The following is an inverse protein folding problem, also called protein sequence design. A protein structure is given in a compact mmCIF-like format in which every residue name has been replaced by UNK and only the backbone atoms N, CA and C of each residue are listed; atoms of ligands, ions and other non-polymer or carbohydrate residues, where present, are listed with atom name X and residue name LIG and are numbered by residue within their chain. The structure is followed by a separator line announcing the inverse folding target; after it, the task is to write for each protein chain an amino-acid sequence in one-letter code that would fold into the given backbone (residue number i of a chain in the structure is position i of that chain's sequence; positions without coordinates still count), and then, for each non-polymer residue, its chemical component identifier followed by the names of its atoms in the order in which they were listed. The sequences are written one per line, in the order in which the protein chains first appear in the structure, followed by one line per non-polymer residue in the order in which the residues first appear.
data_IF_789054207835
#
_entry.id   IF_789054207835
#
_cell.length_a   1.000
_cell.length_b   1.000
_cell.length_c   1.000
_cell.angle_alpha   90.00
_cell.angle_beta   90.00
_cell.angle_gamma   90.00
#
_symmetry.space_group_name_H-M   'P 1'
#
loop_
_entity.id
_entity.type
_entity.pdbx_description
1 polymer ?
#
# COMPACT_ATOMS: atom_id res chain seq x y z
N UNK A 1 -21.57 15.23 18.53
CA UNK A 1 -21.97 14.61 17.84
C UNK A 1 -20.08 13.23 18.23
N UNK A 2 -20.98 11.84 18.48
CA UNK A 2 -20.15 11.39 19.29
C UNK A 2 -18.52 10.91 18.09
N UNK A 3 -17.62 11.43 18.98
CA UNK A 3 -16.36 10.78 18.22
C UNK A 3 -16.45 9.36 18.49
N UNK A 4 -16.60 8.98 17.05
CA UNK A 4 -16.84 7.30 16.59
C UNK A 4 -15.16 7.29 16.80
N UNK A 5 -14.74 6.54 17.71
CA UNK A 5 -13.31 6.01 17.59
C UNK A 5 -12.51 5.25 16.74
N UNK A 6 -12.40 5.88 15.38
CA UNK A 6 -12.06 4.67 14.41
C UNK A 6 -11.33 3.34 14.87
N UNK A 7 -10.23 3.49 15.84
CA UNK A 7 -9.34 2.46 15.94
C UNK A 7 -10.46 1.19 16.83
N UNK A 8 -11.45 1.32 17.83
CA UNK A 8 -12.30 1.10 18.19
C UNK A 8 -13.20 -0.26 17.26
N UNK A 9 -13.89 0.71 16.38
CA UNK A 9 -14.36 0.03 15.06
C UNK A 9 -13.45 -0.58 14.29
N UNK A 10 -12.55 -0.44 14.92
CA UNK A 10 -11.62 -1.67 13.78
C UNK A 10 -11.52 -2.99 14.67
N UNK A 11 -11.27 -2.68 15.70
CA UNK A 11 -11.30 -3.57 16.79
C UNK A 11 -12.31 -4.22 17.04
N UNK A 12 -13.80 -3.94 17.19
CA UNK A 12 -14.82 -4.83 17.11
C UNK A 12 -15.07 -5.70 15.89
N UNK A 13 -14.50 -4.92 14.60
CA UNK A 13 -14.57 -5.99 13.54
C UNK A 13 -13.43 -6.42 13.40
N UNK A 14 -12.58 -7.62 14.36
CA UNK A 14 -11.57 -8.07 14.12
C UNK A 14 -10.42 -7.33 13.17
N UNK A 15 -10.12 -6.03 12.96
CA UNK A 15 -9.31 -5.64 11.92
C UNK A 15 -8.31 -5.38 12.34
N UNK A 16 -8.11 -5.41 13.47
CA UNK A 16 -6.46 -5.22 14.64
C UNK A 16 -5.51 -6.29 14.92
N UNK A 17 -4.63 -6.95 14.11
CA UNK A 17 -3.90 -8.15 14.99
C UNK A 17 -2.83 -7.58 16.15
N UNK A 18 -2.42 -6.30 15.57
CA UNK A 18 -1.86 -5.71 16.43
C UNK A 18 -1.56 -3.94 16.10
N UNK A 19 -1.17 -3.49 16.72
CA UNK A 19 -0.93 -1.59 17.10
C UNK A 19 0.16 -1.09 18.08
N UNK A 20 0.89 -0.45 17.17
CA UNK A 20 1.90 0.14 18.41
C UNK A 20 1.39 1.74 18.66
N UNK A 21 1.21 1.51 20.03
CA UNK A 21 1.15 2.54 20.88
C UNK A 21 -0.52 2.89 20.74
N UNK A 22 -1.50 2.30 21.03
CA UNK A 22 -2.78 2.44 20.78
C UNK A 22 -3.34 3.43 21.30
N UNK A 23 -2.84 3.92 22.36
CA UNK A 23 -3.88 5.51 23.32
C UNK A 23 -2.53 6.40 22.41
N UNK A 24 -1.52 6.50 22.18
CA UNK A 24 -1.18 7.74 21.41
C UNK A 24 -1.39 8.16 19.95
N UNK A 25 -1.82 6.84 18.91
CA UNK A 25 -2.32 6.55 17.56
C UNK A 25 -4.08 7.26 17.92
N UNK A 26 -5.03 7.05 19.17
CA UNK A 26 -6.01 7.44 19.29
C UNK A 26 -6.12 8.90 19.38
N UNK A 27 -5.26 9.29 20.47
CA UNK A 27 -5.16 10.73 20.56
C UNK A 27 -4.84 11.60 19.37
N UNK A 28 -3.93 10.81 18.21
CA UNK A 28 -3.47 11.38 17.24
C UNK A 28 -4.37 11.65 16.09
N UNK A 29 -5.51 10.94 16.05
CA UNK A 29 -6.43 10.54 15.00
C UNK A 29 -7.62 11.58 15.44
N UNK A 30 -7.64 11.79 17.29
CA UNK A 30 -8.82 12.63 17.50
C UNK A 30 -8.25 14.48 17.34
N UNK A 31 -6.91 14.55 17.18
CA UNK A 31 -6.46 16.00 16.72
C UNK A 31 -6.38 16.05 15.22
N UNK A 32 -7.37 15.27 13.81
CA UNK A 32 -7.44 15.40 12.77
C UNK A 32 -6.65 14.72 11.83
N UNK A 33 -7.34 15.05 10.75
CA UNK A 33 -6.62 13.86 9.58
C UNK A 33 -5.40 13.49 9.34
N UNK A 34 -4.93 12.62 9.29
CA UNK A 34 -3.32 11.81 9.15
C UNK A 34 -3.42 11.40 7.79
N UNK A 35 -2.10 11.29 7.46
CA UNK A 35 -1.87 10.35 6.02
C UNK A 35 -1.70 9.13 6.59
N UNK A 36 -1.77 8.08 5.44
CA UNK A 36 -1.51 6.51 6.07
C UNK A 36 -1.27 6.15 4.80
N UNK A 37 -0.35 4.67 4.85
CA UNK A 37 -0.09 3.95 3.70
C UNK A 37 -0.34 2.69 4.13
N UNK A 38 -0.40 1.79 2.79
CA UNK A 38 -0.55 0.44 2.71
C UNK A 38 0.59 -0.09 1.40
N UNK A 39 0.98 -0.83 1.72
CA UNK A 39 2.20 -1.14 0.25
C UNK A 39 1.56 -2.87 -0.60
N UNK A 40 1.49 -2.60 -1.67
CA UNK A 40 0.74 -4.17 -1.91
C UNK A 40 2.32 -4.41 -2.80
N UNK A 41 2.50 -5.56 -3.48
CA UNK A 41 3.44 -5.92 -3.46
C UNK A 41 3.12 -6.69 -5.23
N UNK A 42 3.28 -6.47 -6.64
CA UNK A 42 3.24 -6.76 -7.46
C UNK A 42 3.30 -8.02 -7.83
N UNK A 43 3.23 -9.13 -7.31
CA UNK A 43 3.50 -10.67 -7.21
C UNK A 43 2.98 -11.31 -8.35
N UNK A 44 1.39 -10.94 -8.71
CA UNK A 44 0.60 -11.50 -9.89
C UNK A 44 -0.09 -10.52 -11.16
N UNK A 45 -0.30 -10.87 -11.69
CA UNK A 45 -1.40 -9.73 -12.34
C UNK A 45 -2.40 -9.05 -11.81
N UNK A 46 -2.86 -10.13 -10.60
CA UNK A 46 -4.13 -9.31 -9.79
C UNK A 46 -3.87 -9.30 -8.44
N UNK A 47 -4.44 -8.33 -8.09
CA UNK A 47 -5.22 -8.87 -6.77
C UNK A 47 -6.02 -9.54 -6.53
N UNK A 48 -5.86 -10.46 -5.05
CA UNK A 48 -6.28 -11.64 -4.74
C UNK A 48 -7.27 -11.21 -3.22
N UNK A 49 -7.96 -11.76 -2.39
CA UNK A 49 -8.65 -11.89 -1.81
C UNK A 49 -7.88 -11.35 -0.51
N UNK A 50 -6.74 -12.10 -0.40
CA UNK A 50 -5.76 -11.46 0.72
C UNK A 50 -5.78 -9.80 1.08
N UNK A 51 -5.26 -9.28 -0.03
CA UNK A 51 -4.59 -7.72 -0.35
C UNK A 51 -6.65 -6.81 -0.21
N UNK A 52 -7.35 -7.54 0.02
CA UNK A 52 -9.23 -6.66 0.13
C UNK A 52 -8.73 -6.26 1.83
N UNK A 53 -8.71 -6.92 2.77
CA UNK A 53 -8.53 -6.62 3.75
C UNK A 53 -7.95 -4.81 4.14
N UNK A 54 -6.66 -5.08 3.90
CA UNK A 54 -6.05 -3.95 4.24
C UNK A 54 -6.48 -2.46 3.22
N UNK A 55 -6.80 -3.20 2.11
CA UNK A 55 -7.17 -2.33 0.96
C UNK A 55 -9.20 -1.49 1.53
N UNK A 56 -9.91 -2.30 2.43
CA UNK A 56 -10.74 -2.18 2.78
C UNK A 56 -10.66 -1.09 4.24
N UNK A 57 -9.63 -1.49 4.85
CA UNK A 57 -9.01 -0.65 6.10
C UNK A 57 -9.03 0.95 5.84
N UNK A 58 -7.95 0.99 4.58
CA UNK A 58 -7.72 2.39 3.66
C UNK A 58 -8.78 3.07 3.95
N UNK A 59 -10.11 2.54 2.96
CA UNK A 59 -11.03 2.90 2.57
C UNK A 59 -11.96 4.02 3.78
N UNK A 60 -11.70 2.58 4.87
CA UNK A 60 -12.52 3.10 6.38
C UNK A 60 -11.84 4.31 6.68
N UNK A 61 -10.15 4.45 7.13
CA UNK A 61 -9.05 5.90 7.23
C UNK A 61 -10.19 6.87 6.47
N UNK A 62 -10.34 6.38 4.74
CA UNK A 62 -10.73 7.91 4.32
C UNK A 62 -11.98 8.11 4.46
N UNK A 63 -13.50 7.27 4.77
CA UNK A 63 -14.23 7.91 5.29
C UNK A 63 -14.49 8.18 6.49
N UNK A 64 -13.87 8.11 7.19
CA UNK A 64 -13.21 9.06 8.35
C UNK A 64 -12.21 10.32 8.08
N UNK A 65 -12.03 10.70 7.25
CA UNK A 65 -11.56 11.92 6.67
C UNK A 65 -9.92 11.48 6.77
N UNK A 66 -8.99 10.67 7.01
CA UNK A 66 -8.19 10.45 6.52
C UNK A 66 -7.83 10.19 4.95
N UNK A 67 -6.06 10.16 4.80
CA UNK A 67 -5.51 10.69 3.80
C UNK A 67 -4.68 9.43 3.44
N UNK A 68 -5.43 8.10 2.85
CA UNK A 68 -4.87 7.16 2.30
C UNK A 68 -3.77 7.04 1.28
N UNK A 69 -2.65 6.73 1.39
CA UNK A 69 -2.10 6.09 0.40
C UNK A 69 -1.90 5.02 -0.13
N UNK A 70 -2.28 4.40 -0.73
CA UNK A 70 -1.89 2.74 -1.32
C UNK A 70 -0.77 2.75 -2.49
N UNK A 71 0.59 2.22 -1.92
CA UNK A 71 2.29 1.89 -2.65
C UNK A 71 2.12 0.86 -3.01
N UNK A 72 2.39 0.75 -4.86
CA UNK A 72 2.48 0.05 -5.28
C UNK A 72 3.90 -0.73 -5.47
N UNK A 73 4.50 -1.45 -5.11
CA UNK A 73 5.69 -1.93 -4.69
C UNK A 73 6.85 -2.25 -6.12
N UNK A 74 7.14 -1.31 -7.04
CA UNK A 74 7.35 -1.96 -8.41
C UNK A 74 9.13 -2.52 -7.59
N UNK A 75 9.81 -1.76 -7.10
CA UNK A 75 11.33 -2.04 -6.75
C UNK A 75 11.11 -3.60 -5.77
N UNK A 76 10.29 -3.53 -4.82
CA UNK A 76 10.33 -4.24 -4.16
C UNK A 76 9.28 -5.79 -4.80
N UNK A 77 9.03 -6.02 -5.81
CA UNK A 77 8.21 -6.76 -6.53
C UNK A 77 9.02 -7.48 -6.91
N UNK A 78 10.41 -6.55 -7.48
CA UNK A 78 11.75 -6.96 -8.06
C UNK A 78 12.30 -8.13 -6.93
N UNK A 79 12.91 -8.00 -6.01
CA UNK A 79 13.50 -8.33 -5.01
C UNK A 79 12.14 -9.71 -4.55
N UNK A 80 11.71 -9.41 -3.92
CA UNK A 80 10.21 -10.19 -3.39
C UNK A 80 10.60 -10.38 -2.19
N UNK A 81 9.06 -9.60 -0.80
CA UNK A 81 9.64 -9.75 0.50
C UNK A 81 9.61 -11.79 0.78
N UNK A 82 10.33 -12.20 1.83
CA UNK A 82 10.75 -12.97 2.45
C UNK A 82 9.62 -13.30 3.20
N UNK A 83 9.21 -12.52 3.98
CA UNK A 83 8.10 -12.58 5.03
C UNK A 83 7.22 -13.89 4.99
N UNK A 84 7.88 -14.73 5.65
CA UNK A 84 6.54 -16.00 6.11
C UNK A 84 6.81 -17.11 4.95
N UNK A 85 7.94 -16.77 3.58
CA UNK A 85 7.51 -18.02 2.98
C UNK A 85 9.01 -19.07 3.04
N UNK A 86 8.96 -20.11 2.64
CA UNK A 86 9.82 -21.30 2.93
C UNK A 86 10.32 -21.76 1.57
N UNK A 87 11.01 -20.80 0.76
CA UNK A 87 11.25 -20.99 -0.64
C UNK A 87 11.55 -19.88 -1.43
N UNK A 88 12.46 -19.70 -1.99
CA UNK A 88 13.18 -18.51 -2.82
C UNK A 88 11.75 -18.34 -3.55
N UNK A 89 11.33 -16.65 -4.06
CA UNK A 89 10.66 -16.64 -5.30
C UNK A 89 11.42 -16.67 -6.46
N UNK A 90 10.77 -17.11 -7.61
CA UNK A 90 11.10 -17.38 -9.02
C UNK A 90 11.35 -15.67 -9.21
N UNK A 91 12.66 -14.70 -9.76
CA UNK A 91 12.78 -13.66 -9.99
C UNK A 91 11.86 -13.55 -11.57
N UNK A 92 11.05 -12.34 -11.92
CA UNK A 92 10.11 -11.64 -13.15
C UNK A 92 10.87 -10.97 -13.41
N UNK A 93 11.15 -10.59 -15.00
CA UNK A 93 11.53 -9.98 -15.49
C UNK A 93 10.90 -8.26 -15.03
N UNK A 94 11.71 -7.24 -15.41
CA UNK A 94 11.14 -5.92 -15.57
C UNK A 94 10.01 -5.81 -16.17
N UNK A 95 9.89 -6.30 -17.44
CA UNK A 95 8.42 -5.88 -17.94
C UNK A 95 7.66 -6.65 -17.32
N UNK A 96 7.51 -7.83 -17.02
CA UNK A 96 6.38 -8.40 -16.48
C UNK A 96 6.05 -7.63 -15.31
N UNK A 97 6.76 -7.38 -14.18
CA UNK A 97 6.84 -6.33 -13.02
C UNK A 97 6.36 -5.31 -13.14
N UNK A 98 6.81 -4.59 -14.38
CA UNK A 98 5.78 -3.11 -14.83
C UNK A 98 4.16 -3.30 -15.02
N UNK A 99 3.99 -4.68 -15.98
CA UNK A 99 3.01 -4.84 -16.34
C UNK A 99 1.69 -5.10 -15.09
N UNK A 100 2.46 -5.61 -14.10
CA UNK A 100 1.09 -5.88 -12.69
C UNK A 100 1.41 -4.76 -12.14
N UNK A 101 2.22 -4.04 -11.92
CA UNK A 101 2.24 -2.68 -10.99
C UNK A 101 1.49 -1.79 -12.00
N UNK A 102 1.37 -1.85 -12.91
CA UNK A 102 0.26 -1.12 -13.81
C UNK A 102 -1.70 -1.35 -13.70
N UNK A 103 -1.51 -2.45 -13.40
CA UNK A 103 -2.88 -3.46 -13.35
C UNK A 103 -3.29 -3.27 -11.35
N UNK A 104 -2.11 -3.51 -10.78
CA UNK A 104 -2.77 -3.10 -9.38
C UNK A 104 -2.89 -2.09 -9.49
N UNK A 105 -1.32 -0.96 -9.89
CA UNK A 105 -1.94 0.14 -9.28
C UNK A 105 -3.78 1.01 -9.73
N UNK A 106 -3.89 0.67 -11.21
CA UNK A 106 -5.42 0.40 -11.56
C UNK A 106 -6.59 0.18 -10.19
N UNK A 107 -6.47 -1.20 -9.81
CA UNK A 107 -7.38 -1.59 -9.11
C UNK A 107 -7.39 -0.82 -7.67
N UNK A 108 -6.39 -0.89 -6.94
CA UNK A 108 -6.28 0.10 -6.21
C UNK A 108 -6.86 1.73 -6.61
N UNK A 109 -7.00 2.04 -7.47
CA UNK A 109 -7.71 3.37 -7.87
C UNK A 109 -8.79 3.45 -8.26
N UNK A 110 -9.61 1.81 -8.42
CA UNK A 110 -10.96 2.21 -8.07
C UNK A 110 -11.31 2.12 -6.89
N UNK A 111 -10.91 1.82 -6.09
CA UNK A 111 -11.00 1.11 -4.43
C UNK A 111 -11.04 2.43 -3.83
N UNK A 112 -10.18 3.42 -3.79
CA UNK A 112 -10.27 4.59 -3.07
C UNK A 112 -10.09 5.82 -3.94
N UNK A 113 -10.67 6.91 -3.34
CA UNK A 113 -10.84 8.01 -3.83
C UNK A 113 -9.43 8.75 -3.96
N UNK A 114 -8.38 8.50 -3.55
CA UNK A 114 -7.05 9.07 -3.39
C UNK A 114 -6.03 8.58 -4.38
N UNK A 115 -5.33 9.53 -4.20
CA UNK A 115 -3.63 9.58 -4.94
C UNK A 115 -3.15 8.08 -4.79
N UNK A 116 -3.05 7.09 -5.82
CA UNK A 116 -2.26 5.95 -5.81
C UNK A 116 -1.00 6.33 -6.03
N UNK A 117 0.23 5.87 -4.97
CA UNK A 117 1.57 6.34 -5.83
C UNK A 117 2.46 5.04 -6.44
N UNK A 118 2.75 5.15 -7.35
CA UNK A 118 3.83 4.20 -7.90
C UNK A 118 4.79 4.19 -8.13
N UNK A 119 5.73 3.04 -7.60
CA UNK A 119 7.24 3.19 -7.46
C UNK A 119 8.09 2.71 -8.71
N UNK A 120 7.57 3.03 -10.26
CA UNK A 120 8.03 2.76 -11.21
C UNK A 120 8.94 3.36 -11.97
N UNK A 121 9.22 4.31 -11.76
CA UNK A 121 10.52 5.81 -12.47
C UNK A 121 11.75 5.01 -12.28
N UNK A 122 12.06 4.19 -13.04
CA UNK A 122 13.57 3.93 -13.46
C UNK A 122 14.48 5.50 -13.48
N UNK A 123 15.52 5.48 -12.80
CA UNK A 123 16.68 6.67 -12.63
C UNK A 123 16.70 6.98 -14.08
N UNK A 124 16.97 8.29 -14.02
CA UNK A 124 17.33 8.97 -15.92
C UNK A 124 18.74 8.33 -15.92
N UNK A 125 19.22 7.44 -16.26
CA UNK A 125 20.37 7.15 -17.48
C UNK A 125 20.68 8.19 -17.83
N UNK A 126 21.85 8.66 -17.43
CA UNK A 126 22.94 9.97 -17.22
C UNK A 126 23.81 9.26 -18.59
N UNK A 127 23.49 9.62 -19.99
CA UNK A 127 24.10 8.82 -20.83
C UNK A 127 25.05 10.27 -21.03
N UNK A 128 26.38 9.93 -20.45
CA UNK A 128 27.97 10.41 -20.50
C UNK A 128 28.41 11.14 -22.14
N UNK A 129 27.92 12.36 -22.34
CA UNK A 129 27.99 12.32 -23.51
C UNK A 129 29.99 12.09 -23.64
N UNK A 130 30.64 11.54 -23.80
CA UNK A 130 31.79 11.16 -24.30
C UNK A 130 31.99 11.92 -25.52
N UNK A 131 32.15 13.13 -26.43
CA UNK A 131 32.44 13.93 -27.34
C UNK A 131 34.23 14.04 -27.27
N UNK A 132 34.97 14.08 -28.06
CA UNK A 132 36.14 14.20 -28.39
C UNK A 132 36.37 15.43 -28.54
#
# INVERSE_FOLDING_TARGET
MASSNLIKQLQERGLIAQVTDEQALAERLAQGPIALYCGFDPTADSLHLGHLVPLLCLKRFQLDGHKPVALVGGATGLIGDPSFKATERKLNTNETVNEWVEKSASKCRLSLISTVATTARSLPTTTTGLAA
#
